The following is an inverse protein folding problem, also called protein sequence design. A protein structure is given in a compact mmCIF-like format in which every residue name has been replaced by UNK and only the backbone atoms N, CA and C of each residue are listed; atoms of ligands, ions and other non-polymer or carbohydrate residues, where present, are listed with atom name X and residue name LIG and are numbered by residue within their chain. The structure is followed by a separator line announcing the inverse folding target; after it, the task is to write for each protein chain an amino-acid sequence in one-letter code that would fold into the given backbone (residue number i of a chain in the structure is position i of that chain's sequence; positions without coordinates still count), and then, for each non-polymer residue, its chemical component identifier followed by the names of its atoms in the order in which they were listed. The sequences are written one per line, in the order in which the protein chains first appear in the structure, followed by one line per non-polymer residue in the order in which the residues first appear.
data_IF_571177256636
#
_entry.id   IF_571177256636
#
_cell.length_a   1.000
_cell.length_b   1.000
_cell.length_c   1.000
_cell.angle_alpha   90.00
_cell.angle_beta   90.00
_cell.angle_gamma   90.00
#
_symmetry.space_group_name_H-M   'P 1'
#
loop_
_entity.id
_entity.type
_entity.pdbx_description
1 polymer ?
#
# COMPACT_ATOMS: atom_id res chain seq x y z
N UNK A 1 56.00 26.10 49.16
CA UNK A 1 55.47 25.25 48.91
C UNK A 1 53.84 25.06 48.16
N UNK A 2 53.94 25.82 46.56
CA UNK A 2 52.73 25.62 45.88
C UNK A 2 52.40 24.96 45.54
N UNK A 3 50.30 24.09 46.32
CA UNK A 3 49.58 23.17 45.97
C UNK A 3 49.18 23.58 44.38
N UNK A 4 49.27 22.64 43.10
CA UNK A 4 48.93 22.51 41.99
C UNK A 4 47.32 21.87 41.95
N UNK A 5 47.07 22.73 41.20
CA UNK A 5 45.14 22.27 41.21
C UNK A 5 44.75 21.42 40.14
N UNK A 6 44.23 20.05 40.64
CA UNK A 6 44.23 18.74 39.67
C UNK A 6 43.46 18.91 38.43
N UNK A 7 44.16 18.41 37.61
CA UNK A 7 43.15 17.89 35.94
C UNK A 7 42.01 16.77 36.61
N UNK A 8 41.31 18.13 36.40
CA UNK A 8 39.69 17.80 35.87
C UNK A 8 39.76 16.96 34.82
N UNK A 9 39.71 15.39 35.01
CA UNK A 9 39.53 14.66 33.86
C UNK A 9 37.92 15.21 33.50
N UNK A 10 37.90 15.53 31.91
CA UNK A 10 36.50 15.47 31.08
C UNK A 10 35.75 14.92 31.23
N UNK A 11 34.31 15.02 32.14
CA UNK A 11 33.34 14.02 32.32
C UNK A 11 33.47 14.11 30.90
N UNK A 12 33.05 12.03 30.44
CA UNK A 12 32.18 11.55 29.29
C UNK A 12 30.93 12.64 28.82
N UNK A 13 31.02 12.49 27.76
CA UNK A 13 29.83 13.73 27.03
C UNK A 13 28.47 12.54 27.46
N UNK A 14 27.96 13.40 28.37
CA UNK A 14 26.77 12.14 28.72
C UNK A 14 25.77 12.17 27.43
N UNK A 15 25.11 10.48 27.23
CA UNK A 15 25.01 10.09 25.99
C UNK A 15 23.41 10.60 26.19
N UNK A 16 23.34 11.79 25.12
CA UNK A 16 21.88 11.67 24.75
C UNK A 16 21.24 10.84 24.72
N UNK A 17 19.74 10.53 25.43
CA UNK A 17 18.96 9.33 25.60
C UNK A 17 17.97 10.06 24.14
N UNK A 18 17.92 11.52 23.71
CA UNK A 18 17.05 11.63 22.92
C UNK A 18 17.07 10.92 21.46
N UNK A 19 16.05 10.73 20.97
CA UNK A 19 15.88 9.54 19.71
C UNK A 19 16.87 10.38 18.41
N UNK A 20 16.17 11.62 18.48
CA UNK A 20 16.62 13.04 17.42
C UNK A 20 17.80 12.69 17.61
N UNK A 21 18.47 13.40 18.52
CA UNK A 21 20.31 13.43 18.53
C UNK A 21 20.81 11.94 18.54
N UNK A 22 20.03 10.98 18.80
CA UNK A 22 20.93 9.72 18.21
C UNK A 22 20.59 9.54 16.50
N UNK A 23 19.67 9.63 16.22
CA UNK A 23 19.36 9.70 14.90
C UNK A 23 20.42 10.59 14.17
N UNK A 24 20.85 11.94 14.58
CA UNK A 24 21.50 12.73 13.67
C UNK A 24 22.74 12.22 13.94
N UNK A 25 23.68 11.94 15.50
CA UNK A 25 24.48 11.20 14.90
C UNK A 25 24.60 9.96 14.27
N UNK A 26 23.92 9.00 14.01
CA UNK A 26 23.68 7.84 13.35
C UNK A 26 23.78 8.62 11.42
N UNK A 27 22.76 9.50 11.38
CA UNK A 27 22.75 10.02 9.88
C UNK A 27 24.77 10.61 9.67
N UNK A 28 25.16 11.10 10.56
CA UNK A 28 26.13 11.67 10.02
C UNK A 28 27.28 10.81 10.38
N UNK A 29 27.12 9.98 10.82
CA UNK A 29 28.40 8.69 10.80
C UNK A 29 28.01 7.45 9.57
N UNK A 30 26.87 7.77 8.94
CA UNK A 30 26.47 7.10 7.56
C UNK A 30 26.21 7.54 6.34
N UNK A 31 26.89 8.96 6.55
CA UNK A 31 26.64 10.27 5.61
C UNK A 31 25.52 10.10 5.11
N UNK A 32 24.66 10.51 5.41
CA UNK A 32 23.30 10.25 5.15
C UNK A 32 22.91 11.45 5.66
N UNK A 33 21.85 12.79 4.19
CA UNK A 33 21.63 13.63 4.80
C UNK A 33 20.54 13.85 5.44
N UNK A 34 20.52 15.20 6.10
CA UNK A 34 19.96 15.47 7.89
C UNK A 34 18.81 16.58 6.41
N UNK A 35 17.47 16.39 6.98
CA UNK A 35 16.15 16.85 5.85
C UNK A 35 16.48 18.10 6.80
N UNK A 36 16.57 19.63 5.32
CA UNK A 36 16.56 20.77 5.89
C UNK A 36 14.75 21.21 7.04
N UNK A 37 15.09 21.71 8.19
CA UNK A 37 13.86 22.11 8.65
C UNK A 37 12.96 23.02 7.46
N UNK A 38 12.08 23.04 7.31
CA UNK A 38 11.36 23.49 6.87
C UNK A 38 11.10 24.82 7.49
N UNK A 39 11.76 26.27 6.59
CA UNK A 39 11.47 27.28 7.45
C UNK A 39 10.05 27.65 6.94
N UNK A 40 9.38 27.94 7.85
CA UNK A 40 7.89 28.51 7.25
C UNK A 40 8.22 30.20 7.18
N UNK A 41 7.78 30.42 5.62
CA UNK A 41 8.39 31.23 4.90
C UNK A 41 7.33 32.17 4.87
N UNK A 42 5.91 31.97 5.23
CA UNK A 42 4.91 32.97 5.65
C UNK A 42 4.24 33.23 6.97
N UNK A 43 4.76 33.95 7.38
CA UNK A 43 4.41 34.26 8.65
C UNK A 43 2.62 35.06 8.27
N UNK A 44 1.86 34.48 8.19
CA UNK A 44 0.11 34.99 8.31
C UNK A 44 -0.23 35.99 9.20
N UNK A 45 -0.61 37.30 8.40
CA UNK A 45 -0.92 38.41 8.59
C UNK A 45 -2.45 38.33 9.51
N UNK A 46 -3.06 37.21 9.51
CA UNK A 46 -3.80 37.07 10.60
C UNK A 46 -3.89 36.49 11.76
N UNK A 47 -2.18 36.47 11.64
CA UNK A 47 -1.79 35.54 13.78
C UNK A 47 -1.80 36.37 14.57
N UNK A 48 -2.13 37.44 14.34
CA UNK A 48 -2.02 38.33 15.32
C UNK A 48 -0.56 38.54 15.99
N UNK A 49 -0.39 39.80 16.87
CA UNK A 49 0.85 39.83 17.63
C UNK A 49 0.88 40.00 19.26
N UNK A 50 -0.70 39.86 19.65
CA UNK A 50 -0.47 40.27 21.29
C UNK A 50 -0.84 38.46 21.57
N UNK A 51 -0.97 37.68 21.73
CA UNK A 51 -1.66 36.55 21.84
C UNK A 51 -0.42 35.40 22.04
N UNK A 52 -0.27 34.90 23.17
CA UNK A 52 0.76 33.37 22.79
C UNK A 52 0.31 32.31 22.09
N UNK A 53 1.17 32.40 20.56
CA UNK A 53 0.62 31.31 19.70
C UNK A 53 0.71 29.99 20.48
N UNK A 54 -0.51 28.62 20.28
CA UNK A 54 -0.34 27.28 20.49
C UNK A 54 0.86 27.04 19.65
N UNK A 55 2.15 27.14 20.26
CA UNK A 55 3.46 26.30 19.33
C UNK A 55 2.98 25.01 19.09
N UNK A 56 2.45 25.36 17.38
CA UNK A 56 2.53 23.90 16.40
C UNK A 56 3.76 23.68 16.30
N UNK A 57 4.63 22.71 17.18
CA UNK A 57 5.91 22.39 17.17
C UNK A 57 5.99 21.34 15.88
N UNK A 58 6.75 22.06 15.18
CA UNK A 58 7.44 22.31 13.96
C UNK A 58 7.51 20.40 13.74
N UNK A 59 6.68 19.96 12.80
CA UNK A 59 7.06 18.33 12.28
C UNK A 59 8.28 18.19 12.20
N UNK A 60 9.22 17.81 12.89
CA UNK A 60 10.35 17.15 12.88
C UNK A 60 10.59 16.27 12.04
N UNK A 61 10.88 15.97 10.61
CA UNK A 61 11.00 14.38 10.12
C UNK A 61 12.31 13.69 10.15
N UNK A 62 12.31 12.89 10.52
CA UNK A 62 13.84 12.03 10.22
C UNK A 62 14.48 11.45 8.86
N UNK A 63 15.70 11.55 8.79
CA UNK A 63 15.87 11.42 7.36
C UNK A 63 15.27 9.66 6.89
N UNK A 64 15.38 9.82 5.36
CA UNK A 64 15.03 8.26 5.40
C UNK A 64 16.23 7.66 4.80
N UNK A 65 16.71 6.48 5.32
CA UNK A 65 18.04 5.53 5.05
C UNK A 65 17.77 4.79 3.89
N UNK A 66 18.29 5.14 2.61
CA UNK A 66 18.18 4.83 1.25
C UNK A 66 17.62 3.69 1.04
N UNK A 67 18.57 2.37 1.43
CA UNK A 67 18.35 1.16 1.21
C UNK A 67 16.99 0.92 1.67
N UNK A 68 16.81 0.91 2.95
CA UNK A 68 14.89 0.78 3.09
C UNK A 68 13.79 1.00 2.08
N UNK A 69 14.59 1.95 1.22
CA UNK A 69 13.68 2.46 -0.11
C UNK A 69 13.63 1.45 -1.11
N UNK A 70 14.86 1.46 -1.28
CA UNK A 70 15.09 -0.17 -2.60
C UNK A 70 14.52 -1.24 -1.96
N UNK A 71 14.58 -2.13 -0.52
CA UNK A 71 14.02 -3.35 -0.10
C UNK A 71 13.10 -3.28 0.30
N UNK A 72 12.21 -2.11 0.33
CA UNK A 72 10.45 -1.94 0.36
C UNK A 72 9.96 -1.99 -1.12
N UNK A 73 10.44 -1.61 -1.77
CA UNK A 73 10.23 -0.98 -3.50
C UNK A 73 10.50 -2.58 -4.31
N UNK A 74 11.33 -3.78 -3.27
CA UNK A 74 11.91 -5.03 -4.47
C UNK A 74 10.62 -6.03 -4.91
N UNK A 75 9.32 -5.89 -4.29
CA UNK A 75 8.15 -6.72 -4.79
C UNK A 75 7.42 -5.88 -5.92
N UNK A 76 7.72 -4.45 -5.74
CA UNK A 76 6.89 -3.30 -6.75
C UNK A 76 7.22 -3.95 -7.78
N UNK A 77 8.61 -3.78 -8.68
CA UNK A 77 9.55 -3.43 -9.43
C UNK A 77 8.94 -4.50 -10.58
N UNK A 78 8.90 -6.29 -10.26
CA UNK A 78 8.25 -6.88 -11.37
C UNK A 78 7.57 -8.08 -10.98
N UNK A 79 6.59 -7.68 -11.58
CA UNK A 79 5.06 -8.17 -11.71
C UNK A 79 4.43 -8.65 -10.45
N UNK A 80 4.43 -7.47 -9.73
CA UNK A 80 3.71 -7.44 -8.24
C UNK A 80 2.46 -7.94 -7.85
N UNK A 81 1.71 -8.48 -9.20
CA UNK A 81 0.18 -9.29 -8.85
C UNK A 81 0.65 -11.09 -9.03
N UNK A 82 1.55 -11.41 -10.41
CA UNK A 82 1.93 -12.58 -10.64
C UNK A 82 2.81 -13.35 -9.77
N UNK A 83 3.68 -12.04 -9.67
CA UNK A 83 5.04 -12.58 -9.28
C UNK A 83 4.97 -13.22 -7.43
N UNK A 84 5.52 -14.61 -7.01
CA UNK A 84 5.22 -15.06 -5.70
C UNK A 84 6.21 -15.46 -5.18
N UNK A 85 7.48 -14.98 -5.53
CA UNK A 85 8.61 -15.43 -5.08
C UNK A 85 8.62 -15.16 -3.35
N UNK A 86 9.15 -15.79 -2.90
CA UNK A 86 9.47 -15.96 -1.49
C UNK A 86 10.65 -15.06 -1.25
N UNK A 87 10.68 -14.50 0.50
CA UNK A 87 11.42 -13.37 0.93
C UNK A 87 12.50 -14.19 1.26
N UNK A 88 13.79 -13.86 1.01
CA UNK A 88 15.34 -14.15 1.28
C UNK A 88 14.92 -14.45 2.99
N UNK A 89 15.21 -15.65 3.43
CA UNK A 89 15.54 -15.91 4.57
C UNK A 89 14.12 -15.96 5.44
N UNK A 90 12.99 -15.94 4.85
CA UNK A 90 11.74 -15.59 5.50
C UNK A 90 11.45 -17.01 6.50
N UNK A 91 11.93 -18.05 6.29
CA UNK A 91 11.72 -19.45 6.19
C UNK A 91 12.25 -19.98 7.89
N UNK A 92 13.60 -18.99 8.43
CA UNK A 92 14.31 -18.88 9.50
C UNK A 92 13.80 -18.43 10.52
N UNK A 93 12.81 -17.92 10.14
CA UNK A 93 11.91 -16.80 10.95
C UNK A 93 10.58 -17.75 11.52
N UNK A 94 10.14 -18.77 11.02
CA UNK A 94 9.50 -19.23 11.88
C UNK A 94 9.60 -19.39 13.49
N UNK A 95 8.25 -19.15 14.26
CA UNK A 95 8.10 -18.76 15.92
C UNK A 95 7.42 -20.42 15.85
N UNK A 96 7.65 -21.16 17.21
CA UNK A 96 6.97 -21.81 17.86
C UNK A 96 5.17 -21.29 17.88
N UNK A 97 4.41 -22.49 17.74
CA UNK A 97 3.25 -21.86 17.81
C UNK A 97 2.69 -20.73 16.74
N UNK A 98 3.28 -20.24 15.97
CA UNK A 98 2.93 -19.54 15.21
C UNK A 98 1.98 -19.06 14.75
N UNK A 99 0.94 -20.47 14.03
CA UNK A 99 -0.26 -20.40 13.80
C UNK A 99 -1.66 -19.89 14.86
N UNK A 100 -1.40 -20.96 16.02
CA UNK A 100 -2.01 -20.25 17.15
C UNK A 100 -1.83 -19.10 17.68
N UNK A 101 -0.96 -18.24 17.20
CA UNK A 101 -0.58 -16.85 17.60
C UNK A 101 -0.87 -16.04 16.47
N UNK A 102 -1.77 -16.72 15.38
CA UNK A 102 -2.33 -15.54 14.04
C UNK A 102 -0.96 -15.25 13.02
N UNK A 103 0.03 -15.51 13.51
CA UNK A 103 1.67 -15.25 12.84
C UNK A 103 1.98 -16.36 11.65
N UNK A 104 0.75 -17.11 10.95
CA UNK A 104 0.81 -17.64 10.28
C UNK A 104 -0.05 -17.22 8.82
N UNK A 105 -1.26 -17.67 9.16
CA UNK A 105 -2.31 -17.48 7.95
C UNK A 105 -3.95 -16.57 8.86
N UNK A 106 -4.34 -15.80 7.68
CA UNK A 106 -5.82 -15.19 8.37
C UNK A 106 -6.33 -16.49 8.94
N UNK A 107 -6.92 -15.65 10.59
CA UNK A 107 -7.65 -16.26 11.28
C UNK A 107 -9.55 -17.35 10.30
N UNK A 108 -9.65 -18.22 10.39
CA UNK A 108 -10.47 -18.76 9.44
C UNK A 108 -11.95 -18.50 9.68
N UNK A 109 -12.81 -18.40 8.60
CA UNK A 109 -13.99 -17.63 9.15
C UNK A 109 -15.16 -19.00 9.41
N UNK A 110 -16.01 -18.62 10.81
CA UNK A 110 -16.50 -19.59 11.31
C UNK A 110 -17.75 -20.16 10.49
N UNK A 111 -17.68 -21.23 10.04
CA UNK A 111 -18.70 -22.07 9.45
C UNK A 111 -19.89 -21.76 9.48
N UNK A 112 -20.59 -21.38 10.94
CA UNK A 112 -21.99 -21.16 11.41
C UNK A 112 -22.23 -19.70 10.79
N UNK A 113 -21.26 -18.90 10.70
CA UNK A 113 -21.53 -17.33 10.94
C UNK A 113 -21.56 -17.11 9.14
N UNK A 114 -21.24 -17.84 8.41
CA UNK A 114 -20.66 -18.22 7.21
C UNK A 114 -21.98 -18.09 6.33
N UNK A 115 -22.71 -19.56 6.81
CA UNK A 115 -23.62 -19.98 6.47
C UNK A 115 -25.26 -19.10 6.57
N UNK A 116 -24.75 -18.58 7.78
CA UNK A 116 -26.06 -16.98 8.47
C UNK A 116 -26.06 -16.30 7.41
N UNK A 117 -24.61 -15.70 7.04
CA UNK A 117 -24.33 -14.63 6.34
C UNK A 117 -24.67 -14.79 4.57
N UNK A 118 -24.87 -16.42 4.28
CA UNK A 118 -24.82 -16.87 3.13
C UNK A 118 -25.92 -17.72 2.91
N UNK A 119 -26.46 -17.41 2.93
CA UNK A 119 -27.99 -18.50 2.76
C UNK A 119 -28.83 -18.97 1.99
N UNK A 120 -27.79 -18.55 0.88
CA UNK A 120 -27.87 -19.45 -0.63
C UNK A 120 -26.67 -20.04 -0.58
N UNK A 121 -26.27 -20.37 0.37
CA UNK A 121 -25.17 -21.63 0.17
C UNK A 121 -25.53 -22.66 1.00
N UNK A 122 -26.03 -23.44 0.23
CA UNK A 122 -26.64 -24.41 1.32
C UNK A 122 -24.90 -25.21 2.47
N UNK A 123 -25.71 -26.15 3.56
CA UNK A 123 -24.47 -25.89 4.21
C UNK A 123 -23.58 -27.40 4.34
N UNK A 124 -22.52 -27.21 3.44
CA UNK A 124 -21.77 -27.78 2.72
C UNK A 124 -20.30 -27.93 4.02
N UNK A 125 -20.29 -29.02 5.01
CA UNK A 125 -19.47 -29.32 6.01
C UNK A 125 -18.20 -29.08 5.51
N UNK A 126 -17.40 -29.79 4.13
CA UNK A 126 -16.20 -30.04 4.00
C UNK A 126 -15.55 -28.53 3.38
N UNK A 127 -16.24 -27.64 2.99
CA UNK A 127 -15.75 -26.87 2.30
C UNK A 127 -15.43 -25.36 2.88
N UNK A 128 -14.39 -24.99 3.10
CA UNK A 128 -14.06 -23.15 3.47
C UNK A 128 -15.24 -22.51 2.55
N UNK A 129 -15.81 -21.61 3.63
CA UNK A 129 -16.56 -20.64 3.12
C UNK A 129 -16.05 -19.58 2.14
N UNK A 130 -16.87 -19.26 0.90
CA UNK A 130 -16.07 -18.48 0.15
C UNK A 130 -17.36 -17.52 -0.66
N UNK A 131 -16.54 -16.12 -0.45
CA UNK A 131 -17.36 -15.16 -1.26
C UNK A 131 -18.39 -15.30 -2.84
N UNK A 132 -19.45 -15.02 -2.60
CA UNK A 132 -19.98 -15.01 -3.72
C UNK A 132 -19.74 -14.47 -4.94
N UNK A 133 -19.16 -13.47 -4.89
CA UNK A 133 -18.55 -12.55 -5.99
C UNK A 133 -17.48 -12.60 -6.25
N UNK A 134 -16.67 -12.91 -7.71
CA UNK A 134 -15.45 -13.00 -8.45
C UNK A 134 -14.70 -11.69 -7.42
N UNK A 135 -14.81 -10.60 -7.70
CA UNK A 135 -14.24 -9.51 -7.39
C UNK A 135 -14.00 -9.53 -5.84
N UNK A 136 -15.27 -10.08 -4.78
CA UNK A 136 -14.48 -10.21 -3.71
C UNK A 136 -13.92 -11.19 -3.39
N UNK A 137 -14.02 -12.67 -3.82
CA UNK A 137 -12.74 -13.67 -3.47
C UNK A 137 -11.43 -12.99 -4.53
N UNK A 138 -11.28 -12.31 -4.76
CA UNK A 138 -10.06 -11.71 -5.69
C UNK A 138 -9.74 -11.27 -4.26
N UNK A 139 -10.16 -10.25 -3.60
CA UNK A 139 -10.08 -9.48 -2.77
C UNK A 139 -9.29 -10.04 -1.63
N UNK A 140 -10.34 -11.08 -0.95
CA UNK A 140 -10.01 -12.03 0.26
C UNK A 140 -8.74 -12.83 -0.28
N UNK A 141 -8.45 -13.45 -1.60
CA UNK A 141 -7.04 -13.96 -1.82
C UNK A 141 -5.69 -13.16 -1.53
N UNK A 142 -5.97 -11.86 -1.91
CA UNK A 142 -5.05 -10.90 -1.83
C UNK A 142 -4.76 -10.21 -0.75
N UNK A 143 -6.04 -10.23 0.47
CA UNK A 143 -6.07 -9.89 1.76
C UNK A 143 -5.04 -10.99 2.39
N UNK A 144 -5.26 -12.30 1.95
CA UNK A 144 -4.66 -13.37 2.61
C UNK A 144 -2.81 -13.36 2.10
N UNK A 145 -2.60 -13.05 1.46
CA UNK A 145 -1.45 -12.91 1.06
C UNK A 145 -0.52 -11.88 1.67
N UNK A 146 -1.39 -10.34 1.93
CA UNK A 146 -1.05 -9.51 2.55
C UNK A 146 -0.89 -9.58 4.14
N UNK A 147 -1.87 -10.10 4.49
CA UNK A 147 -1.71 -10.87 5.82
C UNK A 147 -0.44 -11.68 6.22
N UNK A 148 0.01 -12.95 5.21
CA UNK A 148 1.01 -13.54 5.56
C UNK A 148 2.32 -12.59 5.37
N UNK A 149 2.21 -11.62 4.64
CA UNK A 149 3.55 -11.02 4.25
C UNK A 149 3.73 -9.68 5.58
N UNK A 150 2.45 -9.57 5.81
CA UNK A 150 2.47 -8.73 7.29
C UNK A 150 2.57 -9.76 8.57
N UNK A 151 2.19 -11.08 8.99
CA UNK A 151 2.91 -12.29 9.52
C UNK A 151 4.10 -12.12 9.59
N UNK A 152 4.97 -12.38 8.45
CA UNK A 152 5.63 -12.36 8.09
C UNK A 152 7.58 -11.18 9.01
N UNK A 153 6.39 -10.05 8.76
CA UNK A 153 7.41 -9.29 8.92
C UNK A 153 7.16 -8.87 10.83
N UNK A 154 5.70 -9.43 11.12
CA UNK A 154 5.82 -9.64 12.71
C UNK A 154 6.77 -10.38 13.22
N UNK A 155 7.19 -11.58 12.84
CA UNK A 155 8.18 -12.80 12.69
C UNK A 155 9.51 -12.32 12.95
N UNK A 156 9.81 -11.36 11.69
CA UNK A 156 10.94 -10.94 11.87
C UNK A 156 11.34 -10.41 13.18
N UNK A 157 10.34 -9.14 13.03
CA UNK A 157 10.62 -7.90 14.32
C UNK A 157 10.45 -9.01 16.09
N UNK A 158 10.06 -9.75 16.01
CA UNK A 158 10.34 -10.55 17.02
C UNK A 158 11.28 -11.08 17.31
N UNK A 159 12.24 -11.37 16.30
CA UNK A 159 13.54 -12.09 16.13
C UNK A 159 14.69 -10.98 16.42
N UNK A 160 13.92 -9.65 15.70
CA UNK A 160 14.90 -8.35 16.05
C UNK A 160 14.63 -7.90 17.48
N UNK A 161 13.58 -8.46 17.71
CA UNK A 161 13.31 -7.75 19.89
C UNK A 161 14.82 -8.88 20.62
N UNK A 162 14.25 -10.11 19.67
CA UNK A 162 15.21 -10.58 20.79
C UNK A 162 16.77 -10.48 21.45
N UNK A 163 17.05 -10.53 19.95
CA UNK A 163 18.65 -9.76 19.40
C UNK A 163 18.87 -8.97 19.72
N UNK A 164 18.56 -7.69 20.06
CA UNK A 164 18.49 -6.56 20.42
C UNK A 164 18.28 -6.32 21.84
N UNK A 165 17.38 -7.13 22.22
CA UNK A 165 17.24 -7.15 23.77
C UNK A 165 18.75 -7.96 24.35
N UNK A 166 19.64 -9.62 23.98
CA UNK A 166 20.15 -9.86 24.32
C UNK A 166 21.87 -8.81 24.19
N UNK A 167 21.89 -8.34 22.86
CA UNK A 167 23.06 -7.13 22.80
C UNK A 167 22.74 -6.19 23.44
N UNK A 168 21.65 -5.77 24.03
CA UNK A 168 21.39 -4.68 25.25
C UNK A 168 22.78 -5.37 26.16
N UNK A 169 21.83 -6.95 26.79
CA UNK A 169 22.88 -7.26 27.80
C UNK A 169 24.16 -7.65 27.51
N UNK A 170 24.48 -8.11 26.45
CA UNK A 170 26.15 -8.08 26.11
C UNK A 170 26.85 -6.60 26.62
N UNK A 171 25.98 -5.66 26.25
CA UNK A 171 26.26 -4.53 26.48
C UNK A 171 27.02 -3.87 28.19
N UNK A 172 25.93 -4.79 28.78
CA UNK A 172 26.44 -4.27 30.44
C UNK A 172 27.74 -5.27 30.93
N UNK A 173 27.33 -7.02 30.60
CA UNK A 173 28.82 -7.55 30.53
C UNK A 173 29.76 -7.00 30.17
N UNK A 174 30.31 -6.62 28.85
CA UNK A 174 31.18 -5.97 28.36
C UNK A 174 31.71 -4.45 29.40
N UNK A 175 31.00 -4.04 30.18
CA UNK A 175 31.33 -2.71 31.33
C UNK A 175 31.69 -3.45 32.21
N UNK A 176 31.81 -4.45 32.63
CA UNK A 176 32.39 -5.43 33.99
C UNK A 176 33.14 -6.43 33.15
N UNK A 177 33.47 -6.80 32.25
CA UNK A 177 34.19 -7.61 31.62
C UNK A 177 34.71 -6.87 30.06
N UNK A 178 35.37 -6.57 29.79
CA UNK A 178 35.62 -6.27 28.61
C UNK A 178 36.47 -7.15 27.38
N UNK A 179 35.82 -8.29 26.95
CA UNK A 179 36.65 -9.69 26.40
C UNK A 179 36.18 -9.48 25.08
N UNK A 180 37.55 -9.51 24.45
CA UNK A 180 37.13 -9.76 22.91
C UNK A 180 35.84 -10.74 22.42
N UNK A 181 36.05 -11.54 22.84
CA UNK A 181 35.09 -12.78 22.33
C UNK A 181 33.40 -12.13 22.52
N UNK A 182 32.70 -10.70 23.79
CA UNK A 182 32.13 -10.37 23.77
C UNK A 182 31.55 -9.45 22.84
N UNK A 183 32.89 -9.00 22.81
CA UNK A 183 32.59 -7.72 21.23
C UNK A 183 32.19 -8.20 19.85
N UNK A 184 32.73 -9.48 19.58
CA UNK A 184 32.63 -10.81 18.54
C UNK A 184 31.20 -11.07 18.30
N UNK A 185 30.59 -11.13 19.61
CA UNK A 185 29.41 -11.85 19.81
C UNK A 185 28.41 -10.59 19.61
N UNK A 186 28.25 -9.28 19.98
CA UNK A 186 27.69 -7.89 19.91
C UNK A 186 28.13 -7.87 18.10
N UNK A 187 28.75 -7.99 17.38
CA UNK A 187 29.01 -7.24 16.07
C UNK A 187 28.46 -8.44 15.39
N UNK A 188 28.20 -9.46 15.82
CA UNK A 188 27.48 -10.99 15.00
C UNK A 188 25.94 -10.70 15.10
N UNK A 189 25.61 -10.09 16.21
CA UNK A 189 24.07 -10.07 16.73
C UNK A 189 24.08 -8.48 15.89
N UNK A 190 24.54 -7.68 15.50
CA UNK A 190 24.39 -6.32 15.42
C UNK A 190 23.73 -6.99 13.31
N UNK A 191 25.04 -7.51 12.46
CA UNK A 191 24.82 -7.72 11.32
C UNK A 191 23.84 -8.82 11.40
N UNK A 192 23.56 -10.02 12.07
CA UNK A 192 22.24 -10.56 11.82
C UNK A 192 20.89 -9.39 12.22
N UNK A 193 21.05 -8.56 12.88
CA UNK A 193 19.27 -7.79 13.06
C UNK A 193 19.75 -6.87 12.04
N UNK A 194 20.60 -6.52 11.39
CA UNK A 194 20.54 -6.21 9.69
C UNK A 194 19.94 -6.73 9.02
N UNK A 195 20.02 -7.93 9.05
CA UNK A 195 19.12 -9.10 7.68
C UNK A 195 17.87 -9.35 7.85
N UNK A 196 17.53 -9.58 9.21
CA UNK A 196 16.34 -9.58 10.02
C UNK A 196 15.67 -7.79 9.31
N UNK A 197 15.72 -6.96 9.64
CA UNK A 197 15.46 -5.83 9.82
C UNK A 197 15.02 -5.62 8.10
N UNK A 198 15.65 -6.18 6.67
CA UNK A 198 15.80 -6.24 5.98
C UNK A 198 14.18 -6.99 5.46
N UNK A 199 14.83 -8.47 5.88
CA UNK A 199 12.97 -9.18 5.79
C UNK A 199 12.31 -8.30 6.27
N UNK A 200 11.45 -7.69 7.36
CA UNK A 200 10.85 -7.12 7.86
C UNK A 200 10.22 -5.95 6.97
N UNK A 201 11.26 -4.97 6.36
CA UNK A 201 11.08 -4.04 5.27
C UNK A 201 10.57 -4.85 3.94
N UNK A 202 11.21 -6.18 3.70
CA UNK A 202 10.48 -6.72 2.77
C UNK A 202 9.44 -7.22 2.83
N UNK A 203 9.12 -7.51 3.25
CA UNK A 203 7.79 -8.23 3.98
C UNK A 203 6.86 -6.79 4.44
N UNK A 204 6.86 -6.28 4.32
CA UNK A 204 6.25 -4.52 4.80
C UNK A 204 6.01 -3.93 3.62
N UNK A 205 6.92 -4.20 2.19
CA UNK A 205 6.70 -3.69 1.12
C UNK A 205 5.94 -4.21 0.47
N UNK A 206 6.07 -5.83 0.63
CA UNK A 206 4.98 -6.51 -0.24
C UNK A 206 3.64 -6.65 0.21
N UNK A 207 3.39 -6.14 1.40
CA UNK A 207 2.29 -5.67 2.09
C UNK A 207 1.58 -4.43 1.76
N UNK A 208 2.37 -3.56 1.50
CA UNK A 208 2.19 -2.37 0.64
C UNK A 208 1.83 -2.86 -0.93
N UNK A 209 2.54 -3.24 -1.45
CA UNK A 209 2.39 -3.98 -2.99
C UNK A 209 1.34 -4.53 -3.23
N UNK A 210 0.89 -5.33 -2.36
CA UNK A 210 -0.22 -6.17 -2.17
C UNK A 210 -1.65 -5.18 -2.34
N UNK A 211 -1.61 -4.03 -1.42
CA UNK A 211 -2.75 -3.44 -1.33
C UNK A 211 -3.03 -2.13 -2.53
N UNK A 212 -2.12 -1.99 -3.18
CA UNK A 212 -2.05 -1.07 -4.39
C UNK A 212 -2.08 -2.04 -5.41
N UNK A 213 -2.20 -3.23 -6.04
CA UNK A 213 -2.57 -4.46 -6.69
C UNK A 213 -4.31 -4.23 -6.38
N UNK A 214 -4.37 -4.79 -5.15
CA UNK A 214 -5.83 -4.50 -4.55
C UNK A 214 -7.31 -3.75 -5.25
N UNK A 215 -6.30 -1.97 -4.88
CA UNK A 215 -6.87 -1.40 -5.20
C UNK A 215 -6.94 -1.07 -6.76
N UNK A 216 -5.76 -1.10 -7.57
CA UNK A 216 -5.92 -1.43 -9.16
C UNK A 216 -6.82 -2.43 -9.53
N UNK A 217 -6.78 -3.21 -8.74
CA UNK A 217 -8.16 -4.45 -9.13
C UNK A 217 -9.06 -3.97 -9.14
N UNK A 218 -9.64 -3.18 -8.37
CA UNK A 218 -11.00 -2.74 -7.79
C UNK A 218 -11.53 -1.29 -8.94
N UNK A 219 -10.24 -0.67 -9.08
CA UNK A 219 -10.66 0.48 -10.42
C UNK A 219 -10.73 -0.95 -11.48
N UNK A 220 -10.12 -1.49 -11.97
CA UNK A 220 -10.05 -2.22 -13.55
C UNK A 220 -11.17 -2.94 -12.95
N UNK A 221 -12.37 -3.48 -12.01
CA UNK A 221 -13.68 -3.98 -11.65
C UNK A 221 -15.04 -3.06 -13.06
N UNK A 222 -14.21 -1.72 -12.62
CA UNK A 222 -15.23 -0.77 -13.60
C UNK A 222 -15.10 -0.70 -15.07
N UNK A 223 -14.40 -1.33 -15.46
CA UNK A 223 -13.90 -1.81 -17.27
C UNK A 223 -14.21 -2.77 -17.33
N UNK A 224 -14.56 -3.07 -19.03
CA UNK A 224 -15.34 -4.20 -19.79
C UNK A 224 -14.21 -4.65 -20.26
N UNK A 225 -12.61 -4.86 -19.75
CA UNK A 225 -11.55 -5.14 -19.83
C UNK A 225 -11.79 -6.58 -19.86
N UNK A 226 -10.96 -7.51 -20.82
CA UNK A 226 -11.13 -8.95 -20.29
C UNK A 226 -9.74 -9.31 -19.51
N UNK A 227 -10.16 -10.51 -18.54
CA UNK A 227 -9.44 -10.55 -17.33
C UNK A 227 -7.86 -10.37 -17.61
N UNK A 228 -7.41 -11.24 -19.15
CA UNK A 228 -6.07 -11.38 -19.02
C UNK A 228 -5.46 -9.23 -19.39
N UNK A 229 -6.00 -8.77 -19.91
CA UNK A 229 -5.88 -7.00 -20.08
C UNK A 229 -5.30 -6.28 -18.22
N UNK A 230 -6.75 -6.95 -17.63
CA UNK A 230 -6.34 -6.65 -16.33
C UNK A 230 -5.17 -7.08 -15.44
N UNK A 231 -5.07 -8.30 -15.67
CA UNK A 231 -3.83 -8.95 -15.47
C UNK A 231 -2.68 -8.47 -15.74
N UNK A 232 -2.54 -8.07 -17.15
CA UNK A 232 -1.52 -7.33 -17.25
C UNK A 232 -0.76 -5.70 -16.78
N UNK A 233 -2.61 -5.38 -16.51
CA UNK A 233 -2.01 -3.65 -15.26
C UNK A 233 -2.07 -4.17 -14.37
N UNK A 234 -2.51 -5.06 -13.66
CA UNK A 234 -1.66 -5.24 -12.16
C UNK A 234 -0.56 -5.67 -11.85
N UNK A 235 -0.20 -6.47 -12.76
CA UNK A 235 1.29 -6.38 -13.15
C UNK A 235 2.71 -5.73 -13.61
N UNK A 236 1.80 -4.00 -13.89
CA UNK A 236 2.72 -3.08 -13.76
C UNK A 236 3.48 -2.79 -12.74
N UNK A 237 4.54 -2.38 -13.11
CA UNK A 237 5.01 -1.69 -11.96
C UNK A 237 4.67 -0.90 -10.86
N UNK A 238 4.54 -1.17 -9.36
CA UNK A 238 4.32 0.20 -8.70
C UNK A 238 5.05 1.19 -8.37
N UNK A 239 4.89 2.68 -8.41
CA UNK A 239 5.58 3.67 -8.41
C UNK A 239 4.62 4.92 -7.80
N UNK A 240 5.85 5.57 -6.63
CA UNK A 240 4.55 6.67 -5.38
C UNK A 240 3.77 7.48 -6.40
N UNK A 241 3.62 7.82 -7.40
CA UNK A 241 3.10 9.11 -8.18
C UNK A 241 2.06 8.85 -8.66
N UNK A 242 1.41 7.20 -8.22
CA UNK A 242 -0.18 6.77 -8.46
C UNK A 242 -0.36 5.97 -9.02
N UNK A 243 -1.30 5.49 -8.30
CA UNK A 243 -2.08 3.62 -8.91
C UNK A 243 -2.04 2.95 -10.11
N UNK A 244 -2.02 3.64 -11.21
CA UNK A 244 -1.93 3.26 -12.36
C UNK A 244 -0.91 4.25 -12.98
N UNK A 245 -0.29 4.71 -12.76
CA UNK A 245 1.12 5.71 -13.11
C UNK A 245 1.94 4.59 -14.39
N UNK A 246 2.45 3.97 -14.05
CA UNK A 246 3.11 3.09 -14.84
C UNK A 246 2.83 2.55 -16.29
N UNK A 247 1.10 2.60 -15.88
CA UNK A 247 -0.02 1.79 -16.87
C UNK A 247 -0.75 2.94 -17.66
N UNK A 248 -0.08 4.28 -17.30
CA UNK A 248 -1.19 5.11 -17.82
C UNK A 248 -0.98 5.48 -19.15
N UNK A 249 0.35 5.62 -19.68
CA UNK A 249 0.03 5.63 -21.35
C UNK A 249 -0.72 4.50 -22.12
N UNK A 250 -0.34 3.18 -21.82
CA UNK A 250 -0.84 2.02 -22.13
C UNK A 250 -2.72 2.08 -21.86
N UNK A 251 -3.02 2.66 -20.83
CA UNK A 251 -4.48 2.81 -20.88
C UNK A 251 -5.24 3.92 -21.53
N UNK A 252 -4.21 5.51 -21.18
CA UNK A 252 -4.59 6.43 -22.44
C UNK A 252 -4.17 5.70 -24.21
N UNK A 253 -3.84 5.31 -24.81
CA UNK A 253 -3.69 4.08 -26.04
C UNK A 253 -4.89 3.87 -26.05
N UNK A 254 -5.19 2.66 -25.14
CA UNK A 254 -6.33 2.43 -25.33
C UNK A 254 -7.72 2.43 -25.61
N UNK A 255 -8.05 3.95 -24.61
CA UNK A 255 -8.80 4.59 -24.86
C UNK A 255 -9.19 5.02 -25.84
N UNK A 256 -8.14 5.68 -26.43
CA UNK A 256 -7.88 6.26 -27.90
C UNK A 256 -8.68 5.62 -28.78
N UNK A 257 -7.91 4.03 -29.16
CA UNK A 257 -8.23 2.93 -29.60
C UNK A 257 -9.88 2.98 -29.92
N UNK A 258 -10.10 2.60 -28.53
CA UNK A 258 -11.58 2.28 -28.42
C UNK A 258 -12.48 3.62 -28.79
N UNK A 259 -11.93 4.33 -28.67
CA UNK A 259 -12.87 5.72 -29.03
C UNK A 259 -12.96 5.85 -31.18
N UNK A 260 -11.85 5.42 -31.61
CA UNK A 260 -11.96 5.35 -32.93
C UNK A 260 -12.46 4.19 -33.50
N UNK A 261 -12.63 3.27 -33.11
CA UNK A 261 -13.46 1.81 -33.17
C UNK A 261 -14.87 2.25 -32.68
N UNK A 262 -15.02 3.04 -31.78
CA UNK A 262 -16.58 3.16 -31.55
C UNK A 262 -17.39 4.61 -32.61
N UNK A 263 -15.94 5.07 -32.99
CA UNK A 263 -16.64 6.22 -34.26
C UNK A 263 -16.55 5.69 -35.64
N UNK A 264 -15.31 4.57 -35.79
CA UNK A 264 -15.65 3.77 -37.15
C UNK A 264 -17.03 3.20 -36.97
N UNK A 265 -17.73 2.12 -35.93
CA UNK A 265 -18.53 1.53 -35.61
C UNK A 265 -20.10 2.33 -35.83
N UNK A 266 -19.36 3.72 -35.22
CA UNK A 266 -21.05 4.59 -36.17
C UNK A 266 -21.15 5.18 -37.63
N UNK A 267 -20.01 5.21 -38.21
CA UNK A 267 -20.14 5.45 -39.46
C UNK A 267 -20.19 4.11 -40.66
N UNK A 268 -20.51 2.67 -40.08
CA UNK A 268 -21.20 1.31 -40.60
C UNK A 268 -22.35 1.40 -40.11
N UNK A 269 -22.89 1.89 -39.11
CA UNK A 269 -24.36 1.94 -39.33
C UNK A 269 -24.94 2.62 -40.19
N UNK A 270 -26.46 2.19 -40.86
CA UNK A 270 -27.19 2.35 -41.28
C UNK A 270 -27.68 3.51 -40.84
N UNK A 271 -27.58 4.98 -41.28
CA UNK A 271 -28.86 6.58 -40.88
C UNK A 271 -29.82 5.49 -41.12
N UNK A 272 -30.49 5.90 -39.84
CA UNK A 272 -31.88 6.26 -39.41
C UNK A 272 -32.76 6.91 -40.12
N UNK A 273 -33.08 6.34 -41.52
CA UNK A 273 -33.86 7.36 -42.36
C UNK A 273 -34.84 8.20 -41.67
N UNK A 274 -34.62 9.61 -41.39
CA UNK A 274 -35.55 10.50 -41.06
C UNK A 274 -36.89 10.60 -41.94
N UNK A 275 -38.21 10.25 -41.40
CA UNK A 275 -39.31 10.31 -41.51
C UNK A 275 -39.58 11.57 -42.89
N UNK A 276 -39.21 11.70 -44.09
CA UNK A 276 -39.41 12.88 -44.57
C UNK A 276 -40.74 13.67 -43.70
N UNK A 277 -40.77 15.15 -44.05
CA UNK A 277 -41.43 15.60 -43.41
C UNK A 277 -42.88 15.61 -44.30
N UNK A 278 -44.46 15.08 -43.80
CA UNK A 278 -45.39 14.74 -44.82
C UNK A 278 -45.71 15.86 -45.37
N UNK A 279 -45.35 16.04 -46.70
CA UNK A 279 -46.61 17.01 -47.79
C UNK A 279 -47.83 17.01 -47.51
N UNK A 280 -48.43 18.22 -46.63
CA UNK A 280 -49.70 18.48 -46.57
C UNK A 280 -50.44 17.83 -48.04
N UNK A 281 -51.04 17.20 -48.00
CA UNK A 281 -52.22 16.22 -48.77
C UNK A 281 -52.98 18.12 -49.01
N UNK A 282 -53.17 19.17 -50.62
CA UNK A 282 -54.35 19.82 -50.50
C UNK A 282 -55.49 19.57 -49.99
N UNK A 283 -56.58 19.86 -49.24
CA UNK A 283 -57.94 19.68 -48.85
C UNK A 283 -58.70 19.49 -50.42
N UNK A 284 -58.69 18.69 -50.89
CA UNK A 284 -60.02 18.71 -51.84
C UNK A 284 -61.29 18.92 -50.95
N UNK A 285 -62.21 19.73 -51.53
CA UNK A 285 -63.60 19.99 -50.71
C UNK A 285 -64.42 19.35 -51.61
N UNK A 286 -65.52 18.22 -51.03
CA UNK A 286 -66.07 17.26 -51.19
C UNK A 286 -67.43 17.54 -50.87
N UNK A 287 -68.17 17.81 -51.93
CA UNK A 287 -69.54 18.57 -52.38
C UNK A 287 -70.79 18.32 -51.33
N UNK A 288 -71.29 18.34 -50.63
CA UNK A 288 -72.58 17.80 -49.76
C UNK A 288 -73.82 17.52 -50.44
N UNK A 289 -74.12 16.50 -50.15
CA UNK A 289 -75.66 15.71 -50.89
C UNK A 289 -76.62 16.35 -50.67
N UNK A 290 -77.92 16.36 -51.57
CA UNK A 290 -79.01 16.91 -51.05
C UNK A 290 -79.90 16.34 -50.04
N UNK A 291 -80.45 16.89 -49.15
CA UNK A 291 -81.40 16.59 -48.18
C UNK A 291 -82.64 16.19 -48.84
N UNK A 292 -82.87 15.05 -48.57
CA UNK A 292 -84.23 15.02 -48.34
C UNK A 292 -85.22 14.46 -47.10
N UNK A 293 -86.18 15.62 -46.72
CA UNK A 293 -87.14 14.98 -45.82
C UNK A 293 -88.70 15.80 -46.38
N UNK A 294 -89.60 15.38 -46.60
CA UNK A 294 -90.77 15.71 -46.30
C UNK A 294 -91.52 14.92 -45.42
N UNK A 295 -92.46 15.24 -44.48
CA UNK A 295 -93.62 15.62 -45.05
C UNK A 295 -94.41 16.54 -44.31
N UNK A 296 -95.25 17.00 -45.06
CA UNK A 296 -96.75 17.40 -45.73
C UNK A 296 -97.62 17.85 -46.50
#
# INVERSE_FOLDING_TARGET
MAALPGDSTPASPCLSMDLQAVCQRAASRLDIPWPEMAKETSRSRYEGKHFPQTTRTKRQLLPVFPEMLDEVSVSWRDRPFSNKAPIQGASSLDCDGMERLGLLRIPPMEPLVAAHLLPRMGPSPSRNPTLPAKADRFQSIMTERAYRAAALSARALNVSSMLTAYQAELCEDMSSNPGPATLDEIAAVTDICLRVQRCAVQATGKVMGIMVVQERARWLNLTNLPDREKEDVLDMPIVPEGIFHSALASMQRRRETKKKEDEALHLCLPRRVQPLPSQQRPFATAALPPSCSEPC
#
